data_IF_134770524517
#
_entry.id   IF_134770524517
#
_cell.length_a   1.000
_cell.length_b   1.000
_cell.length_c   1.000
_cell.angle_alpha   90.00
_cell.angle_beta   90.00
_cell.angle_gamma   90.00
#
_symmetry.space_group_name_H-M   'P 1'
#
loop_
_entity.id
_entity.type
_entity.pdbx_description
1 polymer ?
#
# COMPACT_ATOMS: atom_id res chain seq x y z
N UNK A 1 28.54 10.03 -0.19
CA UNK A 1 28.66 11.05 -1.06
C UNK A 1 27.03 11.21 -1.51
N UNK A 2 26.59 12.74 -1.52
CA UNK A 2 25.94 13.40 -2.13
C UNK A 2 25.52 12.80 -3.66
N UNK A 3 24.46 12.70 -3.74
CA UNK A 3 23.50 11.73 -5.45
C UNK A 3 22.73 12.94 -6.16
N UNK A 4 23.34 13.42 -7.01
CA UNK A 4 23.14 14.81 -7.66
C UNK A 4 22.35 14.12 -8.70
N UNK A 5 20.76 14.40 -9.17
CA UNK A 5 19.83 13.58 -10.96
C UNK A 5 20.55 14.52 -11.56
N UNK A 6 21.09 14.29 -12.67
CA UNK A 6 21.57 14.48 -13.91
C UNK A 6 20.09 14.37 -14.66
N UNK A 7 19.35 13.59 -15.36
CA UNK A 7 18.52 13.54 -15.78
C UNK A 7 16.97 13.02 -15.03
N UNK A 8 15.74 13.45 -15.36
CA UNK A 8 14.77 12.95 -15.00
C UNK A 8 13.37 12.90 -16.18
N UNK A 9 12.66 11.87 -16.28
CA UNK A 9 12.50 11.21 -17.18
C UNK A 9 10.53 10.55 -16.99
N UNK A 10 9.64 10.82 -17.35
CA UNK A 10 8.06 10.64 -17.29
C UNK A 10 7.59 9.25 -18.21
N UNK A 11 7.25 8.35 -18.16
CA UNK A 11 6.47 7.46 -18.64
C UNK A 11 5.12 7.00 -18.46
N UNK A 12 3.97 7.37 -19.03
CA UNK A 12 2.55 6.21 -19.42
C UNK A 12 2.76 5.09 -19.13
N UNK A 13 1.76 4.67 -18.74
CA UNK A 13 1.66 3.37 -18.80
C UNK A 13 -0.09 2.75 -18.70
N UNK A 14 -0.17 1.99 -19.49
CA UNK A 14 -1.71 1.29 -19.26
C UNK A 14 -1.37 0.12 -19.32
N UNK A 15 -1.99 -0.66 -18.35
CA UNK A 15 -1.58 -2.09 -17.74
C UNK A 15 -3.41 -2.90 -17.75
N UNK A 16 -3.63 -4.11 -18.46
CA UNK A 16 -4.89 -4.40 -18.75
C UNK A 16 -4.78 -4.52 -17.19
N UNK A 17 -6.18 -5.37 -16.22
CA UNK A 17 -6.68 -5.87 -15.76
C UNK A 17 -7.40 -7.31 -16.06
N UNK A 18 -6.86 -8.53 -14.91
CA UNK A 18 -7.55 -9.88 -15.00
C UNK A 18 -8.60 -9.77 -15.21
N UNK A 19 -9.37 -9.04 -14.45
CA UNK A 19 -10.92 -8.68 -14.70
C UNK A 19 -11.13 -7.06 -14.34
N UNK A 20 -12.39 -6.79 -14.84
CA UNK A 20 -13.06 -5.21 -14.64
C UNK A 20 -13.20 -5.41 -13.04
N UNK A 21 -12.24 -4.16 -12.90
CA UNK A 21 -12.45 -3.49 -11.15
C UNK A 21 -13.39 -2.41 -10.74
N UNK A 22 -14.49 -2.65 -10.02
CA UNK A 22 -15.22 -1.82 -9.49
C UNK A 22 -14.83 -0.70 -8.63
N UNK A 23 -14.46 0.14 -8.73
CA UNK A 23 -13.84 1.37 -7.85
C UNK A 23 -14.90 2.66 -7.65
N UNK A 24 -15.72 2.77 -6.60
CA UNK A 24 -16.66 3.52 -6.59
C UNK A 24 -18.27 3.07 -7.78
N UNK A 25 -18.86 3.85 -8.77
CA UNK A 25 -19.51 4.00 -9.44
C UNK A 25 -18.58 3.67 -11.02
N UNK A 26 -17.59 3.46 -10.86
CA UNK A 26 -16.85 3.10 -12.30
C UNK A 26 -15.99 2.23 -12.27
N UNK A 27 -16.33 1.52 -14.12
CA UNK A 27 -15.82 0.11 -14.03
C UNK A 27 -14.70 0.34 -14.72
N UNK A 28 -13.09 0.13 -14.36
CA UNK A 28 -11.86 -0.24 -14.28
C UNK A 28 -11.38 -1.25 -15.07
N UNK A 29 -10.87 -0.76 -16.47
CA UNK A 29 -10.41 -2.55 -17.10
C UNK A 29 -8.87 -2.32 -17.43
N UNK A 30 -8.28 -1.25 -17.30
CA UNK A 30 -6.94 -0.90 -17.37
C UNK A 30 -6.14 0.17 -15.95
N UNK A 31 -5.23 -0.45 -15.52
CA UNK A 31 -4.62 0.19 -14.72
C UNK A 31 -3.52 1.39 -15.51
N UNK A 32 -3.92 2.60 -14.81
CA UNK A 32 -2.51 3.48 -15.29
C UNK A 32 -1.77 4.31 -14.55
N UNK A 33 -1.01 5.03 -15.10
CA UNK A 33 -0.21 5.56 -13.80
C UNK A 33 1.23 6.35 -14.76
N UNK A 34 1.81 6.89 -13.69
CA UNK A 34 3.07 7.27 -14.75
C UNK A 34 4.46 7.28 -14.05
N UNK A 35 5.17 6.19 -14.36
CA UNK A 35 6.87 6.24 -14.30
C UNK A 35 7.41 7.40 -14.10
N UNK A 36 8.25 7.26 -12.78
CA UNK A 36 9.14 8.43 -12.96
C UNK A 36 10.73 7.62 -13.03
N UNK A 37 11.54 8.02 -13.78
CA UNK A 37 12.76 7.21 -13.92
C UNK A 37 13.96 8.65 -14.13
N UNK A 38 14.49 8.67 -12.59
CA UNK A 38 16.20 9.37 -11.99
C UNK A 38 17.10 8.75 -12.40
N UNK A 39 18.03 9.10 -13.18
CA UNK A 39 19.38 9.04 -13.51
C UNK A 39 20.01 10.41 -12.65
N UNK A 40 21.13 9.59 -11.69
CA UNK A 40 22.33 10.31 -11.21
C UNK A 40 23.48 11.04 -11.70
N UNK A 41 24.46 11.67 -11.77
CA UNK A 41 25.88 12.22 -12.05
C UNK A 41 26.61 11.03 -12.46
N UNK A 42 26.60 9.98 -11.46
CA UNK A 42 27.25 8.57 -11.19
C UNK A 42 26.69 7.28 -12.20
N UNK A 43 25.17 7.65 -12.91
CA UNK A 43 24.81 6.91 -14.25
C UNK A 43 23.91 6.00 -13.54
N UNK A 44 23.71 6.20 -11.45
CA UNK A 44 23.01 5.49 -11.17
C UNK A 44 21.80 5.56 -11.66
N UNK A 45 20.46 4.71 -11.18
CA UNK A 45 19.25 4.89 -11.89
C UNK A 45 18.31 4.64 -10.94
N UNK A 46 17.09 5.11 -10.29
CA UNK A 46 15.77 4.80 -9.92
C UNK A 46 14.36 5.21 -10.14
N UNK A 47 13.62 4.26 -9.81
CA UNK A 47 12.31 4.37 -10.61
C UNK A 47 11.18 4.27 -9.47
N UNK A 48 10.29 5.09 -9.58
CA UNK A 48 9.33 5.22 -8.83
C UNK A 48 8.11 5.12 -9.88
N UNK A 49 6.30 5.14 -8.97
CA UNK A 49 5.30 4.76 -9.59
C UNK A 49 4.75 5.58 -9.50
N UNK A 50 3.92 6.37 -10.17
CA UNK A 50 2.48 7.42 -9.53
C UNK A 50 1.36 6.85 -9.98
N UNK A 51 0.77 6.25 -9.52
CA UNK A 51 -0.69 5.42 -9.97
C UNK A 51 -1.51 6.07 -9.12
N UNK A 52 -2.14 7.23 -9.08
CA UNK A 52 -3.61 7.74 -8.66
C UNK A 52 -4.64 6.48 -8.85
N UNK A 53 -5.64 6.37 -7.63
CA UNK A 53 -6.34 5.15 -7.79
C UNK A 53 -7.55 5.74 -7.80
N UNK A 54 -8.58 5.58 -8.83
CA UNK A 54 -9.76 6.74 -9.04
C UNK A 54 -10.92 5.62 -8.36
N UNK A 55 -11.55 7.01 -7.51
CA UNK A 55 -12.42 7.02 -6.82
C UNK A 55 -11.53 6.56 -4.79
N UNK A 56 -10.49 6.84 -4.77
CA UNK A 56 -9.64 6.68 -3.89
C UNK A 56 -8.57 7.74 -3.81
N UNK A 57 -8.02 8.32 -4.41
CA UNK A 57 -6.88 9.29 -4.56
C UNK A 57 -7.81 10.66 -4.65
N UNK A 58 -7.43 11.50 -4.16
CA UNK A 58 -7.78 12.97 -4.37
C UNK A 58 -7.49 13.39 -5.82
N UNK A 59 -6.61 13.27 -6.51
CA UNK A 59 -5.66 13.56 -7.38
C UNK A 59 -6.17 12.61 -8.65
N UNK A 60 -6.49 13.03 -9.69
CA UNK A 60 -6.88 12.14 -11.06
C UNK A 60 -5.38 12.08 -11.80
N UNK A 61 -5.14 10.85 -12.99
CA UNK A 61 -3.79 10.56 -13.75
C UNK A 61 -3.02 12.27 -14.49
N UNK A 62 -4.49 12.90 -14.36
CA UNK A 62 -3.91 14.25 -15.04
C UNK A 62 -3.49 15.16 -14.49
N UNK A 63 -3.68 15.56 -13.71
CA UNK A 63 -2.92 15.85 -12.52
C UNK A 63 -1.62 15.66 -12.50
N UNK A 64 -1.07 14.84 -11.83
CA UNK A 64 -0.53 13.88 -11.61
C UNK A 64 0.71 14.11 -12.49
N UNK A 65 0.29 14.03 -13.75
CA UNK A 65 1.00 14.63 -15.31
C UNK A 65 1.56 15.78 -15.24
N UNK A 66 0.30 16.48 -15.22
CA UNK A 66 0.58 17.91 -15.17
C UNK A 66 1.43 18.54 -13.97
N UNK A 67 1.65 17.93 -12.71
CA UNK A 67 2.42 18.12 -11.66
C UNK A 67 3.90 17.45 -12.15
N UNK A 68 3.89 16.70 -12.24
CA UNK A 68 5.44 15.96 -12.71
C UNK A 68 6.28 16.67 -13.50
N UNK A 69 5.66 17.28 -14.74
CA UNK A 69 6.06 17.79 -16.14
C UNK A 69 6.85 19.00 -15.56
N UNK A 70 5.82 19.95 -14.06
CA UNK A 70 6.36 21.32 -13.74
C UNK A 70 7.35 21.54 -12.85
N UNK A 71 6.90 19.74 -11.85
CA UNK A 71 8.37 19.68 -11.03
C UNK A 71 9.43 19.23 -11.46
N UNK A 72 9.72 18.75 -12.76
CA UNK A 72 11.22 17.71 -12.83
C UNK A 72 12.04 18.66 -13.23
N UNK A 73 11.84 19.65 -14.06
CA UNK A 73 12.87 20.75 -14.04
C UNK A 73 13.86 21.15 -12.80
N UNK A 74 12.75 21.31 -11.55
CA UNK A 74 13.33 21.91 -10.76
C UNK A 74 14.16 20.95 -9.77
N UNK A 75 14.04 19.43 -9.98
CA UNK A 75 14.66 18.23 -9.71
C UNK A 75 15.61 17.68 -9.96
N UNK A 76 15.77 17.81 -11.43
CA UNK A 76 17.28 18.20 -12.20
C UNK A 76 18.39 19.02 -11.77
N UNK A 77 19.60 18.71 -11.54
CA UNK A 77 20.57 19.22 -10.73
C UNK A 77 20.65 19.04 -9.26
N UNK A 78 19.26 19.13 -8.36
CA UNK A 78 19.10 18.50 -7.02
C UNK A 78 19.86 17.56 -6.31
N UNK A 79 20.87 18.01 -5.21
CA UNK A 79 21.78 16.68 -4.71
C UNK A 79 21.17 16.71 -3.57
N UNK A 80 21.16 15.04 -3.37
CA UNK A 80 20.79 14.84 -2.28
C UNK A 80 21.80 14.18 -0.71
N UNK A 81 21.38 14.60 0.61
CA UNK A 81 22.64 13.79 0.94
C UNK A 81 22.82 12.92 1.64
N UNK A 82 23.94 11.95 1.92
CA UNK A 82 24.02 10.10 2.04
C UNK A 82 22.59 9.82 2.91
N UNK A 83 21.82 8.55 2.14
CA UNK A 83 20.81 8.74 2.81
C UNK A 83 20.88 7.42 3.96
N UNK A 84 22.58 6.94 3.76
CA UNK A 84 22.71 5.73 5.11
C UNK A 84 22.84 6.77 6.71
N UNK A 85 22.89 7.54 6.42
CA UNK A 85 22.76 8.24 7.79
C UNK A 85 21.47 8.67 8.59
N UNK A 86 20.71 9.23 7.35
CA UNK A 86 19.48 9.68 7.96
C UNK A 86 18.79 9.67 6.72
N UNK A 87 17.94 8.37 6.85
CA UNK A 87 17.00 8.15 5.47
C UNK A 87 15.68 9.20 5.59
N UNK A 88 15.55 9.59 7.38
CA UNK A 88 14.41 10.53 7.69
C UNK A 88 13.89 11.66 7.00
N UNK A 89 15.60 12.27 7.46
CA UNK A 89 15.85 13.29 7.09
C UNK A 89 15.91 13.93 5.28
N UNK A 90 16.58 12.51 4.95
CA UNK A 90 16.63 12.90 3.30
C UNK A 90 15.07 13.24 2.82
N UNK A 91 14.58 11.98 2.96
CA UNK A 91 13.12 12.21 2.49
C UNK A 91 12.30 13.80 2.96
N UNK A 92 11.97 14.04 4.15
CA UNK A 92 11.59 15.72 4.37
C UNK A 92 12.71 16.42 3.50
N UNK A 93 13.59 16.54 2.92
CA UNK A 93 14.32 17.63 2.64
C UNK A 93 14.23 17.42 1.10
N UNK A 94 12.82 16.48 0.80
CA UNK A 94 13.01 16.37 -0.49
C UNK A 94 12.07 17.71 -0.95
N UNK A 95 12.34 18.25 -2.30
CA UNK A 95 11.53 19.88 -2.81
C UNK A 95 10.12 19.30 -3.39
N UNK A 96 9.40 18.84 -2.36
CA UNK A 96 8.04 18.75 -2.85
C UNK A 96 7.54 20.18 -2.75
N UNK A 97 6.46 20.92 -3.61
CA UNK A 97 5.29 21.91 -3.40
C UNK A 97 4.47 21.24 -2.08
N UNK A 98 3.61 22.04 -1.58
CA UNK A 98 2.35 21.26 -0.75
C UNK A 98 1.83 20.72 -1.64
N UNK A 99 1.27 21.32 -2.74
CA UNK A 99 0.27 20.55 -3.93
C UNK A 99 0.57 19.54 -4.24
N UNK A 100 2.19 18.89 -3.97
CA UNK A 100 2.08 17.71 -5.30
C UNK A 100 1.09 16.64 -4.56
N UNK A 101 0.84 15.74 -5.66
CA UNK A 101 0.03 14.62 -4.91
C UNK A 101 0.48 13.45 -4.79
N UNK A 102 -0.54 12.69 -3.98
CA UNK A 102 0.10 12.29 -3.15
C UNK A 102 1.32 10.85 -3.67
N UNK A 103 0.31 10.64 -4.64
CA UNK A 103 0.84 9.29 -5.72
C UNK A 103 2.36 9.66 -6.62
N UNK A 104 2.42 11.03 -6.73
CA UNK A 104 4.01 11.77 -6.99
C UNK A 104 4.82 11.24 -5.94
N UNK A 105 4.69 12.05 -4.79
CA UNK A 105 5.34 11.75 -3.59
C UNK A 105 5.91 10.07 -3.71
N UNK A 106 5.08 9.45 -3.58
CA UNK A 106 5.82 8.01 -3.40
C UNK A 106 6.34 7.56 -4.64
N UNK A 107 5.79 7.95 -5.92
CA UNK A 107 6.97 7.54 -7.07
C UNK A 107 7.96 8.30 -6.75
N UNK A 108 8.01 10.05 -6.73
CA UNK A 108 9.78 10.38 -6.37
C UNK A 108 10.53 10.00 -5.46
N UNK A 109 9.99 9.81 -4.39
CA UNK A 109 10.71 9.08 -3.00
C UNK A 109 11.23 7.68 -3.28
N UNK A 110 10.30 7.08 -4.21
CA UNK A 110 10.44 5.51 -4.51
C UNK A 110 11.75 5.48 -5.33
N UNK A 111 11.99 6.10 -6.39
CA UNK A 111 12.41 6.63 -7.33
C UNK A 111 14.40 7.37 -6.80
N UNK A 112 14.21 8.18 -5.88
CA UNK A 112 15.56 8.95 -4.88
C UNK A 112 15.52 7.62 -4.20
N UNK A 113 15.22 7.09 -3.63
CA UNK A 113 15.72 5.87 -2.29
C UNK A 113 16.49 4.92 -3.55
N UNK A 114 15.69 4.40 -4.30
CA UNK A 114 16.29 3.77 -5.50
C UNK A 114 17.98 3.98 -6.15
N UNK A 115 17.82 5.25 -6.72
CA UNK A 115 18.82 5.99 -6.82
C UNK A 115 20.06 5.66 -6.06
N UNK A 116 19.63 5.90 -4.67
CA UNK A 116 20.45 5.91 -3.78
C UNK A 116 21.09 4.77 -3.35
N UNK A 117 19.91 3.94 -3.21
CA UNK A 117 20.50 2.26 -3.17
C UNK A 117 21.61 1.81 -3.82
N UNK A 118 21.19 2.14 -5.82
CA UNK A 118 22.21 1.63 -6.33
C UNK A 118 23.42 2.45 -6.10
N UNK A 119 23.43 3.71 -5.80
CA UNK A 119 24.77 4.29 -5.52
C UNK A 119 25.61 3.94 -4.62
N UNK A 120 25.00 3.37 -3.67
CA UNK A 120 25.61 2.96 -2.21
C UNK A 120 25.74 1.14 -2.26
N UNK A 121 25.59 0.61 -3.49
CA UNK A 121 25.45 -0.83 -3.80
C UNK A 121 24.88 -1.53 -2.73
N UNK A 122 23.69 -1.05 -2.56
CA UNK A 122 22.78 -1.84 -1.52
C UNK A 122 21.61 -2.11 -2.10
N UNK A 123 20.82 -2.33 -1.51
CA UNK A 123 19.61 -3.09 -2.28
C UNK A 123 18.25 -1.92 -1.44
N UNK A 124 17.29 -1.68 -1.70
CA UNK A 124 16.18 -0.86 -1.51
C UNK A 124 15.61 -0.70 -0.07
N UNK A 125 15.34 -2.58 0.28
CA UNK A 125 14.92 -2.88 1.28
C UNK A 125 16.34 -3.03 2.61
N UNK A 126 17.59 -2.62 2.04
CA UNK A 126 18.86 -2.32 2.87
C UNK A 126 18.68 -0.60 3.67
N UNK A 127 18.16 -0.01 2.54
CA UNK A 127 18.17 1.43 2.83
C UNK A 127 17.11 1.83 3.91
N UNK A 128 16.25 1.23 3.21
CA UNK A 128 14.92 1.41 4.44
C UNK A 128 15.17 0.88 5.69
N UNK A 129 15.84 -0.29 6.06
CA UNK A 129 16.18 -0.75 7.37
C UNK A 129 16.89 -1.93 7.67
N UNK A 130 16.93 -3.09 8.58
CA UNK A 130 16.96 -4.17 8.39
C UNK A 130 15.77 -5.46 7.54
N UNK A 131 16.30 -5.79 6.84
CA UNK A 131 15.51 -6.64 5.59
C UNK A 131 15.07 -8.11 6.47
N UNK A 132 14.23 -8.48 6.17
CA UNK A 132 13.75 -9.74 6.23
C UNK A 132 13.88 -10.71 4.74
N UNK A 133 14.48 -11.66 4.82
CA UNK A 133 14.18 -12.35 3.19
C UNK A 133 12.52 -12.81 2.53
N UNK A 134 11.54 -12.83 3.61
CA UNK A 134 10.44 -13.10 2.75
C UNK A 134 9.74 -12.02 3.92
N UNK A 135 8.50 -11.79 2.90
CA UNK A 135 7.15 -10.96 3.49
C UNK A 135 5.94 -11.86 3.06
N UNK A 136 5.04 -12.26 4.62
CA UNK A 136 3.90 -12.48 4.51
C UNK A 136 2.66 -12.30 4.13
N UNK A 137 1.66 -12.59 3.10
CA UNK A 137 0.85 -12.39 2.22
C UNK A 137 -0.66 -12.18 3.06
N UNK A 138 -1.40 -11.27 2.99
CA UNK A 138 -2.56 -11.75 3.44
C UNK A 138 -3.58 -12.31 2.27
N UNK A 139 -4.47 -13.00 2.36
CA UNK A 139 -5.35 -13.74 1.67
C UNK A 139 -6.35 -12.73 1.74
N UNK A 140 -7.33 -12.44 0.06
CA UNK A 140 -8.31 -11.43 0.13
C UNK A 140 -9.48 -12.61 -0.15
N UNK A 141 -10.57 -13.08 0.65
CA UNK A 141 -12.00 -13.99 0.51
C UNK A 141 -12.85 -12.63 -1.04
N UNK A 142 -12.98 -13.63 -1.52
CA UNK A 142 -14.22 -13.13 -2.41
C UNK A 142 -15.20 -12.61 -1.55
N UNK A 143 -15.72 -11.41 -2.57
CA UNK A 143 -17.24 -10.78 -1.71
C UNK A 143 -18.14 -11.77 -2.00
N UNK A 144 -18.50 -12.84 -3.03
CA UNK A 144 -19.68 -12.86 -2.70
C UNK A 144 -19.47 -14.36 -3.59
N UNK A 145 -20.51 -15.71 -3.17
CA UNK A 145 -20.51 -17.16 -3.14
C UNK A 145 -20.53 -17.67 -1.61
N UNK A 146 -21.74 -18.53 -1.31
CA UNK A 146 -21.62 -19.80 -0.28
C UNK A 146 -20.01 -20.33 -0.02
N UNK A 147 -19.44 -19.86 -0.64
CA UNK A 147 -18.02 -20.72 -0.43
C UNK A 147 -17.10 -20.13 0.67
N UNK A 148 -17.57 -18.82 1.42
CA UNK A 148 -16.61 -18.12 1.77
C UNK A 148 -15.77 -18.78 2.96
N UNK A 149 -16.28 -19.61 3.76
CA UNK A 149 -15.60 -21.20 4.69
C UNK A 149 -14.80 -21.95 4.15
N UNK A 150 -15.00 -22.39 2.62
CA UNK A 150 -14.32 -23.70 2.00
C UNK A 150 -13.13 -22.44 1.02
N UNK A 151 -13.63 -20.98 0.79
CA UNK A 151 -12.39 -20.28 0.46
C UNK A 151 -10.75 -20.48 1.11
N UNK A 152 -11.67 -20.13 2.83
CA UNK A 152 -10.94 -19.31 3.81
C UNK A 152 -9.65 -20.66 4.07
N UNK A 153 -10.62 -21.96 3.86
CA UNK A 153 -9.65 -23.20 4.43
C UNK A 153 -9.03 -23.31 3.08
N UNK A 154 -9.10 -22.70 1.79
CA UNK A 154 -8.10 -23.41 0.97
C UNK A 154 -6.80 -22.44 1.04
N UNK A 155 -7.31 -21.09 1.37
CA UNK A 155 -5.84 -20.18 1.97
C UNK A 155 -5.38 -20.83 2.67
N UNK A 156 -5.42 -20.91 4.05
CA UNK A 156 -4.92 -21.56 5.06
C UNK A 156 -3.97 -22.93 4.47
N UNK A 157 -4.44 -23.83 3.82
CA UNK A 157 -3.57 -24.88 3.40
C UNK A 157 -2.69 -24.35 2.14
N UNK A 158 -2.87 -23.67 1.72
CA UNK A 158 -1.94 -22.40 0.72
C UNK A 158 -0.92 -22.10 1.44
N UNK A 159 -1.02 -21.87 2.66
CA UNK A 159 0.07 -21.33 3.90
C UNK A 159 -0.60 -20.06 4.18
N UNK A 160 -1.42 -19.23 3.58
CA UNK A 160 -1.67 -17.60 4.47
C UNK A 160 -1.93 -18.01 6.04
N UNK A 161 -1.17 -17.17 6.50
CA UNK A 161 -1.47 -16.76 8.16
C UNK A 161 -2.74 -15.58 8.42
N UNK A 162 -3.24 -14.83 7.20
CA UNK A 162 -4.33 -13.98 7.68
C UNK A 162 -4.74 -14.08 6.35
N UNK A 163 -6.67 -14.08 6.87
CA UNK A 163 -7.19 -14.14 5.71
C UNK A 163 -8.23 -12.80 6.02
N UNK A 164 -8.59 -11.81 5.09
CA UNK A 164 -9.44 -10.45 4.90
C UNK A 164 -10.64 -10.83 4.11
N UNK A 165 -11.83 -10.28 4.49
CA UNK A 165 -13.22 -10.62 3.98
C UNK A 165 -14.11 -9.39 4.16
N UNK A 166 -14.50 -9.00 2.96
CA UNK A 166 -15.36 -7.75 3.39
C UNK A 166 -16.23 -7.96 3.44
N UNK A 167 -16.75 -6.81 4.42
CA UNK A 167 -18.67 -6.74 5.30
C UNK A 167 -18.92 -5.44 4.62
N UNK A 168 -20.28 -5.47 5.65
CA UNK A 168 -20.99 -4.08 5.23
C UNK A 168 -21.77 -3.82 3.92
N UNK A 169 -22.64 -4.93 2.91
CA UNK A 169 -22.53 -5.16 1.50
C UNK A 169 -23.67 -5.72 1.73
N UNK A 170 -24.24 -6.42 2.68
CA UNK A 170 -25.33 -6.94 3.03
C UNK A 170 -26.22 -6.68 4.13
N UNK A 171 -27.12 -7.23 4.37
CA UNK A 171 -27.49 -7.07 6.31
C UNK A 171 -26.68 -7.39 7.16
N UNK A 172 -26.36 -6.57 8.17
CA UNK A 172 -25.42 -6.97 9.09
C UNK A 172 -25.82 -8.43 9.79
N UNK A 173 -26.81 -9.06 10.08
CA UNK A 173 -26.92 -10.21 10.47
C UNK A 173 -26.21 -11.59 9.79
N UNK A 174 -26.45 -10.97 8.16
CA UNK A 174 -25.26 -12.38 7.03
C UNK A 174 -24.07 -11.75 7.24
N UNK A 175 -23.57 -10.92 7.44
CA UNK A 175 -21.95 -10.51 7.86
C UNK A 175 -21.51 -11.26 9.08
N UNK A 176 -22.56 -10.79 10.00
CA UNK A 176 -22.14 -11.64 11.28
C UNK A 176 -21.78 -13.14 11.10
N UNK A 177 -23.12 -13.85 10.23
CA UNK A 177 -23.69 -15.53 9.82
C UNK A 177 -21.72 -15.82 9.53
N UNK A 178 -21.81 -14.94 8.32
CA UNK A 178 -20.42 -15.10 7.32
C UNK A 178 -18.78 -14.90 8.05
N UNK A 179 -18.92 -14.26 9.15
CA UNK A 179 -17.85 -14.24 9.69
C UNK A 179 -17.63 -15.21 10.51
N UNK A 180 -18.81 -16.11 11.21
CA UNK A 180 -18.71 -16.78 12.10
C UNK A 180 -18.36 -17.59 11.57
N UNK A 181 -19.03 -18.26 10.05
CA UNK A 181 -19.01 -19.53 9.40
C UNK A 181 -17.13 -19.59 8.84
N UNK A 182 -16.52 -18.38 8.68
CA UNK A 182 -15.04 -18.33 7.93
C UNK A 182 -14.27 -18.80 9.33
N UNK A 183 -14.56 -17.81 10.39
CA UNK A 183 -13.76 -17.90 11.88
C UNK A 183 -14.02 -19.87 12.41
N UNK A 184 -14.83 -20.06 12.45
CA UNK A 184 -14.81 -21.82 12.57
C UNK A 184 -14.19 -22.84 11.75
N UNK A 185 -13.97 -22.40 10.58
CA UNK A 185 -13.57 -23.38 9.39
C UNK A 185 -12.13 -22.93 9.70
N UNK A 186 -11.45 -22.04 9.97
CA UNK A 186 -9.96 -21.36 9.83
C UNK A 186 -9.35 -22.20 11.67
N UNK A 187 -8.04 -22.50 11.50
CA UNK A 187 -7.64 -22.63 12.70
C UNK A 187 -7.27 -21.30 13.66
N UNK A 188 -6.77 -21.44 14.66
CA UNK A 188 -6.94 -20.50 15.75
C UNK A 188 -5.78 -19.44 15.09
N UNK A 189 -4.72 -20.02 14.61
CA UNK A 189 -3.64 -19.79 14.04
C UNK A 189 -3.65 -18.69 13.01
N UNK A 190 -4.38 -18.91 12.28
CA UNK A 190 -4.96 -17.83 11.37
C UNK A 190 -5.84 -16.89 11.72
N UNK A 191 -5.13 -15.58 11.75
CA UNK A 191 -5.67 -14.51 11.76
C UNK A 191 -7.12 -14.11 10.73
N UNK A 192 -8.31 -13.80 11.45
CA UNK A 192 -9.24 -13.48 10.34
C UNK A 192 -9.64 -11.94 10.39
N UNK A 193 -9.19 -11.33 9.73
CA UNK A 193 -9.71 -9.54 9.60
C UNK A 193 -11.22 -9.30 9.00
N UNK A 194 -11.87 -8.31 9.06
CA UNK A 194 -13.12 -7.97 8.60
C UNK A 194 -13.04 -6.52 8.37
N UNK A 195 -13.48 -5.94 6.63
CA UNK A 195 -13.18 -4.71 6.18
C UNK A 195 -14.69 -4.37 5.71
N UNK A 196 -15.02 -3.45 6.53
CA UNK A 196 -16.00 -2.68 6.28
C UNK A 196 -15.96 -1.83 4.94
N UNK A 197 -15.08 -0.91 5.09
CA UNK A 197 -14.99 0.02 4.16
C UNK A 197 -16.15 1.54 4.20
N UNK A 198 -16.30 1.45 5.78
CA UNK A 198 -17.38 2.81 6.58
C UNK A 198 -18.78 2.79 5.89
N UNK A 199 -18.85 1.24 5.91
CA UNK A 199 -20.35 0.92 5.33
C UNK A 199 -21.97 1.54 6.06
N UNK A 200 -21.09 0.83 7.66
CA UNK A 200 -22.32 0.94 8.76
C UNK A 200 -22.53 2.17 9.09
N UNK A 201 -23.58 2.51 9.20
CA UNK A 201 -24.12 3.49 10.89
C UNK A 201 -23.58 2.77 12.04
N UNK A 202 -23.66 3.69 13.06
CA UNK A 202 -23.26 3.41 14.33
C UNK A 202 -24.08 2.34 14.75
N UNK A 203 -25.40 2.04 14.82
CA UNK A 203 -25.98 1.04 15.08
C UNK A 203 -25.47 -0.29 14.88
N UNK A 204 -25.70 -0.18 13.42
CA UNK A 204 -25.58 -1.29 12.36
C UNK A 204 -24.15 -2.11 12.73
N UNK A 205 -23.00 -1.24 13.05
CA UNK A 205 -21.69 -1.77 13.49
C UNK A 205 -21.39 -2.15 14.95
N UNK A 206 -22.39 -1.59 15.94
CA UNK A 206 -22.36 -2.44 17.60
C UNK A 206 -23.37 -3.58 16.98
N UNK A 207 -24.63 -3.48 16.45
CA UNK A 207 -25.19 -4.98 16.07
C UNK A 207 -24.27 -6.10 15.84
N UNK A 208 -23.32 -5.62 14.62
CA UNK A 208 -22.23 -6.60 13.85
C UNK A 208 -21.26 -6.94 15.47
N UNK A 209 -20.70 -5.97 16.16
CA UNK A 209 -19.66 -6.03 17.21
C UNK A 209 -20.38 -7.10 18.10
N UNK A 210 -21.85 -6.75 18.74
CA UNK A 210 -22.68 -7.95 19.55
C UNK A 210 -22.59 -8.75 19.04
N UNK A 211 -22.86 -9.13 17.84
CA UNK A 211 -23.33 -10.15 17.00
C UNK A 211 -21.81 -11.45 17.32
N UNK A 212 -20.50 -10.63 17.36
CA UNK A 212 -18.97 -11.05 17.50
C UNK A 212 -18.41 -11.12 18.59
N UNK A 213 -19.13 -10.79 19.17
CA UNK A 213 -18.09 -10.49 20.93
C UNK A 213 -17.32 -11.56 21.30
N UNK A 214 -17.71 -13.36 20.65
CA UNK A 214 -16.96 -14.54 21.50
C UNK A 214 -15.96 -14.86 20.62
N UNK A 215 -15.88 -14.01 19.45
CA UNK A 215 -15.44 -14.55 18.31
C UNK A 215 -13.78 -13.69 18.18
N UNK A 216 -12.89 -14.61 17.89
CA UNK A 216 -11.26 -14.28 18.06
C UNK A 216 -10.97 -13.83 15.68
N UNK A 217 -11.19 -12.48 16.52
CA UNK A 217 -11.09 -11.62 15.52
C UNK A 217 -9.73 -10.69 15.47
N UNK A 218 -9.27 -10.52 14.62
CA UNK A 218 -7.77 -9.70 14.64
C UNK A 218 -8.10 -8.30 14.38
N UNK A 219 -9.44 -7.68 13.84
CA UNK A 219 -9.71 -6.47 13.65
C UNK A 219 -10.64 -6.32 13.01
N UNK A 220 -11.82 -4.98 12.89
CA UNK A 220 -12.68 -4.97 11.74
C UNK A 220 -11.91 -3.43 11.51
N UNK A 221 -11.86 -3.62 9.95
CA UNK A 221 -11.96 -1.90 9.15
C UNK A 221 -12.45 -1.46 9.01
N UNK A 222 -12.36 -0.19 9.87
CA UNK A 222 -12.99 1.14 8.76
C UNK A 222 -14.90 1.07 9.53
N UNK A 223 -15.04 0.41 10.50
CA UNK A 223 -16.26 -0.13 10.24
C UNK A 223 -17.43 1.43 9.90
N UNK A 224 -17.41 2.37 10.87
CA UNK A 224 -18.27 3.22 11.00
C UNK A 224 -18.31 4.50 9.24
N UNK A 225 -19.71 4.74 8.81
CA UNK A 225 -19.78 5.65 7.52
C UNK A 225 -19.20 6.95 8.47
N UNK A 226 -19.55 7.06 9.76
CA UNK A 226 -19.38 8.38 10.30
C UNK A 226 -17.97 8.20 11.20
N UNK A 227 -16.76 8.46 10.63
CA UNK A 227 -15.41 7.98 11.03
C UNK A 227 -15.30 8.81 12.83
N UNK A 228 -16.06 10.05 12.72
CA UNK A 228 -16.10 11.00 14.24
C UNK A 228 -17.08 10.54 14.79
N UNK A 229 -17.69 9.21 15.13
CA UNK A 229 -18.11 8.62 15.72
C UNK A 229 -17.01 7.34 16.83
N UNK A 230 -15.97 7.40 15.85
CA UNK A 230 -14.68 5.91 16.50
C UNK A 230 -14.37 5.64 17.46
N UNK A 231 -14.20 6.67 18.54
CA UNK A 231 -13.81 6.59 19.70
C UNK A 231 -15.40 6.05 20.49
N UNK A 232 -16.37 6.91 20.44
CA UNK A 232 -17.59 6.12 20.92
C UNK A 232 -17.80 4.73 20.48
N UNK A 233 -17.90 4.51 19.14
CA UNK A 233 -17.87 3.06 18.79
C UNK A 233 -16.49 1.96 19.97
N UNK A 234 -15.21 2.20 19.87
CA UNK A 234 -14.43 1.61 20.55
C UNK A 234 -14.70 1.48 22.04
N UNK A 235 -15.11 2.64 22.52
CA UNK A 235 -15.93 2.71 24.19
C UNK A 235 -16.97 1.39 24.43
N UNK A 236 -17.59 1.43 23.39
CA UNK A 236 -19.11 1.09 23.71
C UNK A 236 -18.74 -0.54 22.96
N UNK A 237 -17.92 -0.94 22.54
CA UNK A 237 -17.60 -2.43 21.75
C UNK A 237 -16.45 -3.42 22.12
N UNK A 238 -15.77 -2.31 23.17
CA UNK A 238 -14.33 -2.58 22.73
C UNK A 238 -13.91 -3.87 21.64
N UNK A 239 -14.26 -3.85 20.34
CA UNK A 239 -14.00 -4.62 18.87
C UNK A 239 -12.61 -3.86 18.99
N UNK A 240 -11.47 -4.75 18.77
CA UNK A 240 -10.74 -4.74 17.67
C UNK A 240 -10.67 -4.28 16.60
N UNK A 241 -9.99 -2.74 16.01
CA UNK A 241 -10.64 -2.00 15.32
C UNK A 241 -9.40 -1.72 14.00
N UNK A 242 -9.32 -1.49 12.92
CA UNK A 242 -7.89 -1.40 11.91
C UNK A 242 -8.36 0.38 11.53
N UNK A 243 -7.47 1.30 10.91
CA UNK A 243 -7.60 2.37 10.26
C UNK A 243 -6.98 2.10 8.79
N UNK A 244 -8.10 2.42 7.99
CA UNK A 244 -7.24 2.71 6.55
C UNK A 244 -7.56 3.98 5.94
N UNK A 245 -8.98 4.54 5.63
CA UNK A 245 -9.14 5.29 5.05
C UNK A 245 -9.00 6.99 6.00
N UNK A 246 -9.00 6.68 7.14
CA UNK A 246 -8.34 7.74 8.22
C UNK A 246 -7.46 8.07 8.55
N UNK A 247 -6.47 7.43 7.98
CA UNK A 247 -4.96 7.50 7.81
C UNK A 247 -4.78 8.72 6.75
N UNK A 248 -5.59 8.44 5.59
CA UNK A 248 -5.43 9.92 4.98
C UNK A 248 -6.08 10.91 5.10
N UNK A 249 -6.88 11.09 6.01
CA UNK A 249 -8.27 12.18 6.56
C UNK A 249 -7.54 12.75 7.69
N UNK A 250 -6.45 12.06 8.31
CA UNK A 250 -6.00 12.33 9.84
C UNK A 250 -4.44 12.75 10.09
N UNK A 251 -4.17 12.92 10.88
CA UNK A 251 -2.47 13.23 11.14
C UNK A 251 -1.97 12.51 12.09
N UNK A 252 -1.02 11.53 12.12
CA UNK A 252 -1.00 10.32 12.78
C UNK A 252 -1.28 10.52 14.08
N UNK A 253 -0.86 11.66 14.45
CA UNK A 253 -0.92 12.16 16.30
C UNK A 253 -2.39 11.77 16.40
N UNK A 254 -3.30 11.22 15.97
CA UNK A 254 -5.10 11.59 16.06
C UNK A 254 -5.06 9.73 16.95
N UNK A 255 -3.98 9.05 16.37
CA UNK A 255 -4.28 7.69 17.04
C UNK A 255 -3.97 7.33 18.26
N UNK A 256 -3.50 8.37 19.48
CA UNK A 256 -3.16 8.60 20.30
C UNK A 256 -4.47 9.32 21.19
N UNK A 257 -5.31 9.04 20.98
CA UNK A 257 -6.93 9.09 21.17
C UNK A 257 -7.82 8.19 20.82
N UNK A 258 -7.07 7.13 20.15
CA UNK A 258 -7.75 5.84 19.92
C UNK A 258 -7.58 4.69 20.34
N UNK A 259 -7.41 4.11 21.79
CA UNK A 259 -6.93 2.98 22.51
C UNK A 259 -7.57 1.87 21.68
N UNK A 260 -8.71 1.26 21.28
CA UNK A 260 -8.80 0.33 20.95
C UNK A 260 -8.58 0.09 19.55
N UNK A 261 -7.67 1.04 18.70
CA UNK A 261 -7.68 0.55 17.31
C UNK A 261 -5.75 -0.06 17.95
N UNK A 262 -6.13 -1.30 16.82
CA UNK A 262 -4.86 -2.44 16.96
C UNK A 262 -4.18 -2.62 15.66
N UNK A 263 -4.28 -2.13 14.76
CA UNK A 263 -4.01 -1.73 13.37
C UNK A 263 -4.22 -0.53 12.68
N UNK A 264 -3.13 -0.09 12.08
CA UNK A 264 -3.56 1.01 10.87
C UNK A 264 -2.78 0.31 9.44
N UNK A 265 -3.62 0.20 8.98
CA UNK A 265 -3.41 0.05 7.38
C UNK A 265 -2.56 1.13 6.43
N UNK A 266 -1.50 1.27 5.39
CA UNK A 266 -0.89 2.27 5.57
C UNK A 266 -1.28 1.80 4.01
N UNK A 267 -1.21 2.61 3.11
CA UNK A 267 -0.90 2.82 1.51
C UNK A 267 -0.26 3.82 1.06
N UNK A 268 0.87 3.31 0.68
CA UNK A 268 2.00 4.32 0.47
C UNK A 268 1.22 5.74 -0.60
N UNK A 269 1.15 4.91 -1.38
CA UNK A 269 0.86 5.58 -2.58
C UNK A 269 -0.41 6.55 -2.71
N UNK A 270 -1.69 6.43 -1.91
CA UNK A 270 -2.52 7.27 -1.75
C UNK A 270 -2.11 7.64 -0.42
N UNK A 271 -1.43 7.78 0.51
CA UNK A 271 -0.85 8.25 1.60
C UNK A 271 -0.56 9.64 1.68
N UNK A 272 1.25 9.82 0.28
CA UNK A 272 1.34 10.72 0.48
C UNK A 272 3.37 10.40 0.41
N UNK A 273 2.97 9.24 0.25
CA UNK A 273 4.94 8.77 -0.06
C UNK A 273 5.24 7.84 1.19
N UNK A 274 6.72 8.14 1.30
CA UNK A 274 7.28 6.58 1.87
C UNK A 274 7.83 7.32 3.53
N UNK A 275 7.68 8.61 3.28
CA UNK A 275 8.41 9.56 4.42
C UNK A 275 6.78 9.51 5.52
N UNK A 276 5.55 9.53 4.83
CA UNK A 276 4.46 9.78 6.21
C UNK A 276 4.25 8.40 6.59
N UNK A 277 4.13 7.67 4.98
CA UNK A 277 3.79 6.06 5.53
C UNK A 277 4.90 5.41 6.91
N UNK A 278 6.10 6.09 7.11
CA UNK A 278 7.23 5.60 8.04
C UNK A 278 6.98 6.63 8.98
N UNK A 279 6.37 7.74 9.07
CA UNK A 279 5.63 8.54 10.04
C UNK A 279 4.70 7.93 11.31
N UNK A 280 3.41 7.29 10.02
CA UNK A 280 2.16 6.53 10.80
C UNK A 280 2.61 5.21 11.08
N UNK A 281 3.55 4.41 10.70
CA UNK A 281 3.92 2.95 11.16
C UNK A 281 4.99 3.48 13.05
N UNK A 282 5.61 4.51 12.47
CA UNK A 282 6.52 4.70 14.05
C UNK A 282 5.34 5.14 15.29
N UNK A 283 4.15 5.91 14.85
CA UNK A 283 3.19 6.35 15.48
C UNK A 283 2.08 4.62 16.19
N UNK A 284 2.04 4.11 15.24
CA UNK A 284 1.48 3.15 15.27
C UNK A 284 2.25 2.22 16.61
N UNK A 285 3.32 1.94 15.95
CA UNK A 285 3.95 1.09 17.02
C UNK A 285 4.37 1.43 18.52
N UNK A 286 4.15 3.16 18.60
CA UNK A 286 4.43 3.50 19.64
C UNK A 286 3.22 3.50 20.63
N UNK A 287 2.11 3.87 19.99
CA UNK A 287 0.46 3.13 20.23
C UNK A 287 0.30 1.85 20.58
N UNK A 288 1.07 0.68 20.38
CA UNK A 288 0.58 -0.58 20.12
C UNK A 288 -0.14 -1.44 19.17
N UNK A 289 -0.17 -0.43 17.89
CA UNK A 289 -0.81 -1.26 17.24
C UNK A 289 0.07 -1.34 15.99
N UNK A 290 -0.49 -2.20 15.22
CA UNK A 290 0.50 -3.14 14.52
C UNK A 290 0.61 -1.97 12.45
N UNK A 291 1.19 -1.58 12.15
CA UNK A 291 1.24 -1.23 10.89
C UNK A 291 0.99 -1.80 9.99
N UNK A 292 0.36 -2.00 9.11
CA UNK A 292 -0.18 -2.79 7.49
C UNK A 292 0.00 -2.44 6.65
N UNK A 293 0.68 -2.55 5.68
CA UNK A 293 0.87 -2.17 4.29
C UNK A 293 -0.30 -3.10 3.49
N UNK A 294 -0.36 -2.28 2.47
CA UNK A 294 -1.44 -2.09 1.48
C UNK A 294 -1.26 -1.64 0.06
N UNK A 295 -1.24 -2.40 -0.57
CA UNK A 295 -0.92 -2.15 -2.13
C UNK A 295 -2.48 -1.28 -2.49
N UNK A 296 -2.48 -0.20 -3.73
CA UNK A 296 -3.04 0.09 -4.52
C UNK A 296 -3.12 -0.26 -5.89
N UNK A 297 -2.59 -1.41 -6.18
CA UNK A 297 -3.02 -1.87 -7.67
C UNK A 297 -1.54 -0.93 -8.24
N UNK A 298 -0.54 -0.94 -7.61
CA UNK A 298 0.58 -0.61 -8.39
C UNK A 298 1.04 -1.33 -9.67
N UNK A 299 1.92 -0.48 -9.99
CA UNK A 299 2.72 -1.52 -11.65
C UNK A 299 4.12 -2.39 -10.34
N UNK A 300 4.38 -3.29 -11.23
CA UNK A 300 5.82 -3.58 -10.20
C UNK A 300 6.83 -2.90 -10.06
N UNK A 301 6.97 -1.62 -10.75
CA UNK A 301 7.78 -0.79 -9.55
C UNK A 301 7.71 -0.29 -8.26
N UNK A 302 5.83 -0.17 -8.19
CA UNK A 302 5.24 0.64 -7.47
C UNK A 302 5.72 -0.76 -5.94
N UNK A 303 5.40 -1.93 -6.21
CA UNK A 303 4.82 -3.23 -5.79
C UNK A 303 6.07 -3.34 -4.91
N UNK A 304 7.41 -3.34 -5.91
CA UNK A 304 8.46 -3.58 -5.49
C UNK A 304 8.88 -2.77 -4.09
N UNK A 305 8.65 -1.61 -4.27
CA UNK A 305 8.91 -0.22 -3.33
C UNK A 305 7.97 -0.97 -2.32
N UNK A 306 7.23 -1.00 -2.35
CA UNK A 306 6.52 -1.91 -1.29
C UNK A 306 6.45 -3.19 -0.58
N UNK A 307 6.96 -3.94 -1.13
CA UNK A 307 7.65 -5.38 -0.57
C UNK A 307 9.05 -5.30 0.04
N UNK A 308 9.77 -4.22 -0.52
CA UNK A 308 10.83 -3.47 0.55
C UNK A 308 10.56 -2.63 1.64
N UNK A 309 9.72 -1.99 2.01
CA UNK A 309 9.01 -1.42 2.87
C UNK A 309 8.28 -2.07 3.73
N UNK A 310 7.62 -3.37 3.56
CA UNK A 310 7.37 -4.50 4.43
C UNK A 310 8.56 -5.26 5.03
N UNK A 311 9.79 -5.48 3.69
CA UNK A 311 10.62 -6.37 4.42
C UNK A 311 11.35 -5.60 5.70
N UNK A 312 11.00 -4.04 5.56
CA UNK A 312 12.09 -3.29 6.85
C UNK A 312 11.30 -2.99 7.77
N UNK A 313 9.81 -3.64 7.81
CA UNK A 313 9.04 -2.86 8.84
C UNK A 313 8.76 -3.83 9.88
N UNK A 314 7.27 -4.43 10.77
CA UNK A 314 7.13 -5.01 11.39
C UNK A 314 6.90 -6.68 10.55
N UNK A 315 6.46 -7.80 11.04
CA UNK A 315 6.44 -9.32 10.66
C UNK A 315 4.94 -9.42 10.63
N UNK A 316 4.13 -8.37 9.94
CA UNK A 316 2.86 -8.98 10.25
C UNK A 316 2.74 -8.79 8.26
N UNK A 317 1.36 -9.95 8.33
CA UNK A 317 0.95 -10.13 7.13
C UNK A 317 0.67 -8.86 6.20
N UNK A 318 0.89 -8.52 5.06
CA UNK A 318 0.62 -7.36 4.70
C UNK A 318 -0.40 -7.68 3.37
N UNK A 319 -1.27 -6.58 2.56
CA UNK A 319 -2.38 -6.75 1.77
C UNK A 319 -1.53 -6.16 0.12
N UNK A 320 -0.64 -7.04 -0.46
CA UNK A 320 -0.58 -6.75 -2.20
C UNK A 320 -0.65 -7.97 -3.13
N UNK A 321 -2.09 -8.40 -2.51
CA UNK A 321 -2.36 -9.46 -3.60
C UNK A 321 -2.89 -8.68 -4.85
N UNK A 322 -3.70 -7.17 -4.15
CA UNK A 322 -3.52 -6.64 -5.80
C UNK A 322 -2.88 -6.29 -6.87
N UNK A 323 -1.66 -7.12 -6.64
CA UNK A 323 -1.05 -7.18 -8.22
C UNK A 323 -1.27 -8.34 -8.97
N UNK A 324 -2.27 -9.29 -8.22
CA UNK A 324 -2.60 -10.33 -9.21
C UNK A 324 -3.74 -9.97 -10.20
N UNK A 325 -4.20 -8.71 -9.70
CA UNK A 325 -5.05 -8.09 -10.37
C UNK A 325 -4.33 -7.79 -12.17
N UNK A 326 -3.38 -7.48 -12.32
CA UNK A 326 -2.66 -6.95 -13.28
C UNK A 326 -2.45 -8.31 -14.45
N UNK A 327 -2.96 -8.01 -15.76
CA UNK A 327 -2.57 -9.12 -16.75
C UNK A 327 -1.58 -9.15 -17.51
N UNK A 328 -1.08 -7.76 -17.26
CA UNK A 328 0.21 -7.31 -18.06
C UNK A 328 1.19 -6.31 -17.10
N UNK A 329 2.32 -6.34 -16.74
CA UNK A 329 3.22 -5.32 -16.13
C UNK A 329 4.69 -4.46 -16.70
N UNK A 330 4.49 -3.55 -15.84
CA UNK A 330 5.77 -2.70 -16.65
C UNK A 330 7.01 -3.22 -16.51
N UNK A 331 7.07 -4.74 -15.89
CA UNK A 331 8.14 -5.62 -16.08
C UNK A 331 7.98 -6.69 -16.78
N UNK A 332 8.82 -7.34 -17.75
CA UNK A 332 8.86 -8.60 -18.53
C UNK A 332 10.21 -9.32 -18.38
N UNK A 333 9.86 -10.62 -17.43
CA UNK A 333 8.42 -11.16 -17.02
C UNK A 333 8.00 -10.34 -15.74
N UNK A 334 6.56 -10.59 -15.64
CA UNK A 334 6.27 -9.81 -14.41
C UNK A 334 7.26 -10.30 -12.71
N UNK A 335 7.07 -10.16 -11.95
CA UNK A 335 7.73 -10.24 -10.42
C UNK A 335 6.78 -10.88 -10.02
N UNK A 336 7.72 -12.22 -9.50
CA UNK A 336 7.22 -13.64 -9.10
C UNK A 336 6.67 -13.14 -7.69
N UNK A 337 5.39 -12.54 -7.55
CA UNK A 337 4.58 -12.43 -6.24
C UNK A 337 3.47 -13.37 -6.48
N UNK A 338 3.08 -14.41 -5.62
CA UNK A 338 2.07 -15.22 -5.62
C UNK A 338 1.99 -15.80 -4.39
N UNK A 339 0.86 -16.43 -4.02
CA UNK A 339 0.85 -16.99 -2.63
C UNK A 339 1.51 -16.62 -1.16
N UNK A 340 1.54 -17.16 -0.89
CA UNK A 340 1.15 -16.67 0.80
C UNK A 340 2.79 -15.92 1.43
N UNK A 341 3.46 -16.06 0.74
CA UNK A 341 4.92 -15.56 1.04
C UNK A 341 5.70 -14.55 -0.33
N UNK A 342 6.19 -13.46 -0.31
CA UNK A 342 7.23 -13.11 -1.35
C UNK A 342 8.78 -13.69 -0.69
N UNK A 343 9.63 -14.25 -1.54
CA UNK A 343 10.79 -13.64 -1.22
C UNK A 343 11.34 -12.42 -1.96
N UNK A 344 12.49 -11.77 -0.90
CA UNK A 344 12.48 -10.23 -0.80
C UNK A 344 13.59 -10.19 -2.10
N UNK A 345 14.32 -11.10 -1.66
CA UNK A 345 15.85 -10.97 -2.82
C UNK A 345 15.11 -10.77 -4.37
N UNK A 346 14.28 -11.77 -4.64
CA UNK A 346 13.50 -11.66 -5.75
C UNK A 346 12.61 -10.78 -6.28
N UNK A 347 12.26 -10.30 -6.04
CA UNK A 347 11.64 -9.06 -6.07
C UNK A 347 12.29 -7.99 -5.80
N UNK A 348 12.55 -7.02 -4.97
CA UNK A 348 12.76 -6.28 -4.43
C UNK A 348 14.15 -5.10 -4.98
N UNK A 349 14.78 -6.26 -5.68
CA UNK A 349 16.05 -5.73 -6.55
C UNK A 349 15.44 -4.89 -7.84
N UNK A 350 15.83 -3.30 -8.08
CA UNK A 350 15.54 -2.76 -9.08
C UNK A 350 16.52 -3.22 -10.21
N UNK A 351 15.84 -3.38 -11.58
CA UNK A 351 16.62 -3.92 -12.82
C UNK A 351 15.87 -2.89 -13.85
N UNK A 352 16.80 -1.93 -14.66
CA UNK A 352 15.80 -1.32 -15.94
C UNK A 352 15.97 -2.19 -16.42
N UNK A 353 16.89 -3.14 -17.08
CA UNK A 353 16.96 -4.40 -17.88
C UNK A 353 15.42 -5.40 -17.93
N UNK A 354 14.64 -5.09 -17.34
CA UNK A 354 13.20 -6.01 -17.07
C UNK A 354 12.23 -4.93 -17.29
N UNK A 355 12.38 -3.72 -18.09
CA UNK A 355 11.62 -2.60 -18.05
C UNK A 355 10.94 -3.57 -19.43
N UNK A 356 9.44 -3.36 -19.51
CA UNK A 356 9.09 -3.53 -20.87
C UNK A 356 8.51 -2.31 -21.42
N UNK A 357 9.59 -1.72 -22.30
CA UNK A 357 9.41 -0.01 -23.28
C UNK A 357 8.95 -0.05 -23.87
N UNK A 358 7.78 -1.41 -24.62
CA UNK A 358 7.04 -1.22 -25.37
C UNK A 358 5.38 -1.03 -24.83
N UNK A 359 5.58 -1.17 -23.40
CA UNK A 359 4.19 -0.44 -22.68
C UNK A 359 4.04 1.01 -22.11
N UNK A 360 5.29 1.40 -22.81
CA UNK A 360 5.56 2.67 -21.80
C UNK A 360 5.85 3.83 -22.69
N UNK A 361 4.75 5.13 -22.59
CA UNK A 361 4.92 5.83 -23.81
C UNK A 361 5.65 7.28 -22.80
N UNK A 362 6.71 7.79 -23.48
CA UNK A 362 8.28 8.70 -23.16
C UNK A 362 6.86 10.00 -23.09
N UNK A 363 6.72 10.34 -22.24
CA UNK A 363 5.85 11.88 -22.06
C UNK A 363 6.59 13.12 -21.70
N UNK A 364 7.59 12.79 -21.26
CA UNK A 364 8.67 14.40 -20.53
C UNK A 364 9.80 13.66 -20.11
N UNK A 365 11.29 14.09 -20.52
CA UNK A 365 12.45 14.48 -20.21
C UNK A 365 12.97 15.56 -20.11
N UNK A 366 13.94 15.64 -19.29
CA UNK A 366 14.52 16.75 -18.69
C UNK A 366 16.12 16.56 -18.17
N UNK A 367 16.73 17.28 -18.94
CA UNK A 367 18.68 17.15 -18.30
C UNK A 367 19.14 18.09 -17.37
N UNK A 368 19.66 18.16 -16.74
CA UNK A 368 20.59 19.35 -15.78
C UNK A 368 21.77 20.33 -16.91
#
# INVERSE_FOLDING_TARGET
>A
MPVTISEGALYRYALPLTAPLQLGSEAVTRRRGVLVRLTMEEGCVGWGDAAPLPGFSDETLGDVEQHARAALPRWTGTSFFDAQRDLDAMLQDLPFGAEAPSSFRFAMEGAVVGAAAAAHEASVPEMLGTPRQTVALNALLPRSGANGPTQAVRRQEEGYRAVKVKVGRGGVEEDVERVWAIRKALDASVALRADANRAWSFDEAVTFADGIDDLPIAYVEEPLADPARLDDFIERTSLPVALDETTREAPPATLRGLPGVTAVVLKPTLLGGLQRTREWGRVARDAGAAPVLSGSYESGVGIQMLVALAASGPAVPVGLSTYDRLAADVYAPPLPIGGPNVDVPAVATPSTARIAWERLDLIERVSA
#
